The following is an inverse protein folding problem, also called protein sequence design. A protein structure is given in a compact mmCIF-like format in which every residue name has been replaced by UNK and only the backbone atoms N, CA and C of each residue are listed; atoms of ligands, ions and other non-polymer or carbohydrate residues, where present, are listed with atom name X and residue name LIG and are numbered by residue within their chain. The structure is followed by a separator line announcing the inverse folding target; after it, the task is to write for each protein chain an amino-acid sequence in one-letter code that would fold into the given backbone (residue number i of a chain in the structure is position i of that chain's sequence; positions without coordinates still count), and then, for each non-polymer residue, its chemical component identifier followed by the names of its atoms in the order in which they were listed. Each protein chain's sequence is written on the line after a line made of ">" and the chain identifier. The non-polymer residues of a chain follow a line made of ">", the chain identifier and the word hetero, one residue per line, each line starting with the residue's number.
data_IF_033606936882
#
_entry.id   IF_033606936882
#
_cell.length_a   1.000
_cell.length_b   1.000
_cell.length_c   1.000
_cell.angle_alpha   90.00
_cell.angle_beta   90.00
_cell.angle_gamma   90.00
#
_symmetry.space_group_name_H-M   'P 1'
#
loop_
_entity.id
_entity.type
_entity.pdbx_description
1 polymer ?
#
# COMPACT_ATOMS: atom_id res chain seq x y z
N UNK A 1 -21.27 -20.41 -29.92
CA UNK A 1 -22.44 -19.26 -30.15
C UNK A 1 -23.55 -19.96 -28.99
N UNK A 2 -22.84 -19.94 -27.37
CA UNK A 2 -22.14 -18.59 -26.82
C UNK A 2 -21.64 -19.19 -25.49
N UNK A 3 -21.12 -18.93 -24.97
CA UNK A 3 -19.67 -18.66 -23.77
C UNK A 3 -19.96 -19.23 -22.39
N UNK A 4 -19.15 -20.01 -22.60
CA UNK A 4 -18.64 -20.83 -20.73
C UNK A 4 -18.51 -19.25 -19.81
N UNK A 5 -19.08 -19.36 -18.63
CA UNK A 5 -18.21 -18.24 -18.08
C UNK A 5 -18.07 -18.92 -16.64
N UNK A 6 -17.16 -19.63 -16.61
CA UNK A 6 -16.04 -20.28 -15.36
C UNK A 6 -15.95 -19.13 -14.26
N UNK A 7 -16.89 -18.39 -13.71
CA UNK A 7 -16.75 -17.59 -12.22
C UNK A 7 -15.44 -18.08 -11.44
N UNK A 8 -14.23 -18.15 -12.01
CA UNK A 8 -13.03 -18.25 -10.91
C UNK A 8 -12.95 -17.47 -9.88
N UNK A 9 -13.31 -17.82 -9.10
CA UNK A 9 -13.16 -17.49 -7.93
C UNK A 9 -12.30 -16.72 -7.04
N UNK A 10 -12.75 -15.31 -7.31
CA UNK A 10 -11.03 -14.14 -6.90
C UNK A 10 -10.74 -14.48 -5.56
N UNK A 11 -9.90 -15.32 -5.82
CA UNK A 11 -8.77 -15.73 -4.48
C UNK A 11 -9.25 -14.49 -3.37
N UNK A 12 -9.63 -15.14 -2.26
CA UNK A 12 -9.69 -13.83 -1.31
C UNK A 12 -7.80 -13.64 -0.66
N UNK A 13 -7.69 -12.59 -1.41
CA UNK A 13 -6.29 -11.86 -0.82
C UNK A 13 -6.02 -11.88 0.58
N UNK A 14 -5.03 -12.46 1.20
CA UNK A 14 -5.05 -12.82 2.66
C UNK A 14 -4.55 -10.85 2.73
N UNK A 15 -5.43 -9.89 3.18
CA UNK A 15 -4.70 -8.73 3.43
C UNK A 15 -4.19 -9.26 4.99
N UNK A 16 -2.67 -9.25 5.00
CA UNK A 16 -2.12 -9.05 6.09
C UNK A 16 -2.27 -8.28 6.95
N UNK A 17 -3.41 -8.52 8.26
CA UNK A 17 -3.78 -7.67 8.92
C UNK A 17 -2.67 -7.21 9.73
N UNK A 18 -2.19 -5.50 9.11
CA UNK A 18 -0.82 -5.55 10.26
C UNK A 18 -1.99 -4.63 11.74
N UNK A 19 -1.45 -5.89 12.27
CA UNK A 19 -1.91 -6.00 14.33
C UNK A 19 -1.55 -5.08 15.05
N UNK A 20 -0.46 -3.70 14.11
CA UNK A 20 0.66 -2.85 14.60
C UNK A 20 -0.70 -1.63 14.13
N UNK A 21 -1.08 -1.41 13.01
CA UNK A 21 -1.34 0.16 12.66
C UNK A 21 -2.75 0.57 13.65
N UNK A 22 -2.14 1.65 14.24
CA UNK A 22 -3.45 2.29 14.80
C UNK A 22 -4.05 2.87 13.76
N UNK A 23 -5.79 2.58 14.06
CA UNK A 23 -6.58 3.20 13.21
C UNK A 23 -6.52 4.81 13.13
N UNK A 24 -5.98 4.87 11.90
CA UNK A 24 -5.59 6.40 12.20
C UNK A 24 -7.01 7.20 11.44
N UNK A 25 -7.04 8.41 11.74
CA UNK A 25 -8.15 9.03 10.32
C UNK A 25 -7.31 9.08 8.49
N UNK A 26 -7.57 8.83 7.78
CA UNK A 26 -7.25 9.33 6.49
C UNK A 26 -6.34 10.44 6.56
N UNK A 27 -6.76 11.12 6.68
CA UNK A 27 -6.55 12.96 6.73
C UNK A 27 -5.16 12.94 7.35
N UNK A 28 -4.70 11.95 8.54
CA UNK A 28 -3.46 12.26 9.20
C UNK A 28 -2.16 11.02 8.07
N UNK A 29 -2.44 10.58 6.48
CA UNK A 29 -1.51 9.74 5.87
C UNK A 29 -1.38 11.53 4.53
N UNK A 30 -0.31 11.51 4.47
CA UNK A 30 0.46 12.49 3.78
C UNK A 30 1.30 12.07 2.82
N UNK A 31 1.56 10.65 2.89
CA UNK A 31 3.24 9.65 2.12
C UNK A 31 2.40 8.81 1.91
N UNK A 32 3.23 8.21 0.30
CA UNK A 32 3.07 6.80 -0.62
C UNK A 32 4.18 6.43 -1.21
N UNK A 33 4.60 5.22 -0.46
CA UNK A 33 6.15 4.83 -1.25
C UNK A 33 5.36 3.62 -2.01
N UNK A 34 5.91 3.73 -3.42
CA UNK A 34 5.22 2.93 -4.45
C UNK A 34 6.80 2.09 -4.87
N UNK A 35 7.00 1.19 -4.52
CA UNK A 35 7.94 0.25 -5.01
C UNK A 35 7.63 -0.42 -6.46
N UNK A 36 8.61 -0.16 -7.61
CA UNK A 36 8.36 -1.02 -8.82
C UNK A 36 8.08 -2.69 -8.75
N UNK A 37 7.50 -2.95 -9.85
CA UNK A 37 7.49 -4.51 -9.64
C UNK A 37 6.61 -4.64 -8.68
N UNK A 38 5.90 -4.55 -7.46
CA UNK A 38 5.65 -5.32 -6.46
C UNK A 38 4.32 -4.67 -5.92
N UNK A 39 2.84 -4.37 -6.68
CA UNK A 39 2.21 -3.66 -6.19
C UNK A 39 1.50 -3.92 -4.44
N UNK A 40 1.61 -5.05 -4.62
CA UNK A 40 1.76 -5.42 -3.08
C UNK A 40 2.47 -4.91 -1.95
N UNK A 41 3.59 -4.63 -2.13
CA UNK A 41 4.44 -3.57 -1.15
C UNK A 41 4.49 -2.79 -1.13
N UNK A 42 3.51 -1.54 -1.87
CA UNK A 42 2.56 -0.34 -1.42
C UNK A 42 2.46 0.19 0.13
N UNK A 43 2.76 1.09 0.43
CA UNK A 43 2.74 1.63 1.60
C UNK A 43 2.59 2.92 2.06
N UNK A 44 1.56 3.33 2.61
CA UNK A 44 0.78 4.59 3.21
C UNK A 44 1.32 5.17 4.91
N UNK A 45 2.45 6.18 4.76
CA UNK A 45 2.99 6.84 6.19
C UNK A 45 2.20 8.24 6.62
N UNK A 46 2.24 8.23 7.33
CA UNK A 46 1.29 9.42 8.89
C UNK A 46 2.74 10.67 8.75
N UNK A 47 1.98 11.75 8.95
CA UNK A 47 3.05 12.48 9.37
C UNK A 47 4.26 12.12 10.34
N UNK A 48 3.92 11.68 11.12
CA UNK A 48 4.70 11.28 12.33
C UNK A 48 5.93 10.26 12.07
N UNK A 49 5.53 9.14 10.80
CA UNK A 49 5.95 7.97 9.64
C UNK A 49 7.08 8.42 8.84
N UNK A 50 7.28 9.75 8.54
CA UNK A 50 7.92 10.09 7.39
C UNK A 50 9.86 9.64 7.41
N UNK A 51 10.06 9.60 8.69
CA UNK A 51 11.27 9.28 8.70
C UNK A 51 11.30 7.46 7.87
N UNK A 52 10.13 6.51 8.48
CA UNK A 52 10.40 5.36 8.00
C UNK A 52 9.82 5.18 6.65
N UNK A 53 9.30 6.46 5.86
CA UNK A 53 8.55 6.24 4.93
C UNK A 53 10.16 6.35 3.89
N UNK A 54 10.73 7.06 4.62
CA UNK A 54 12.30 7.65 3.70
C UNK A 54 12.97 6.30 3.78
N UNK A 55 13.28 5.49 4.83
CA UNK A 55 14.13 4.29 4.60
C UNK A 55 13.11 3.40 4.11
N UNK A 56 11.98 3.05 3.93
CA UNK A 56 11.11 1.96 3.21
C UNK A 56 11.87 2.57 1.72
N UNK A 57 11.70 3.48 1.32
CA UNK A 57 11.53 4.16 0.00
C UNK A 57 13.49 3.67 -0.38
N UNK A 58 14.21 3.96 0.06
CA UNK A 58 15.50 4.09 0.49
C UNK A 58 15.76 2.55 0.01
N UNK A 59 15.35 1.25 0.87
CA UNK A 59 15.59 0.16 1.16
C UNK A 59 14.69 -0.52 -0.11
N UNK A 60 13.32 0.18 -0.97
CA UNK A 60 13.16 -0.37 -2.30
C UNK A 60 13.69 0.17 -3.45
N UNK A 61 14.93 1.00 -3.48
CA UNK A 61 15.31 1.72 -4.18
C UNK A 61 13.92 2.46 -5.40
N UNK A 62 13.31 2.81 -4.42
CA UNK A 62 12.11 4.05 -5.05
C UNK A 62 12.12 5.41 -4.34
N UNK A 63 10.67 5.94 -4.54
CA UNK A 63 10.60 7.32 -3.49
C UNK A 63 9.64 7.49 -3.06
N UNK A 64 9.48 8.59 -2.28
CA UNK A 64 8.64 8.91 -1.23
C UNK A 64 7.52 9.80 -2.05
N UNK A 65 6.08 9.77 -2.16
CA UNK A 65 5.29 10.34 -3.29
C UNK A 65 4.42 11.29 -1.72
N UNK A 66 4.22 12.54 -2.08
CA UNK A 66 3.59 13.38 -1.23
C UNK A 66 2.02 13.37 -1.53
N UNK A 67 1.04 12.92 -0.85
CA UNK A 67 -0.05 12.94 -1.18
C UNK A 67 -0.75 13.92 -0.98
N UNK A 68 -1.65 14.67 -2.68
CA UNK A 68 -2.37 15.82 -2.30
C UNK A 68 -3.32 15.86 -1.28
N UNK A 69 -3.72 16.84 -0.79
CA UNK A 69 -4.58 17.82 0.17
C UNK A 69 -5.94 17.33 0.27
#
# INVERSE_FOLDING_TARGET
>A
MTEDVETAGGGVIDRKSNRGRRRRPVSDYIAIVRPPGDPTAIRVFARDELDEAQRYASAHDTQVEDLPE
#
